data_IF_602848483668
#
_entry.id   IF_602848483668
#
_cell.length_a   1.000
_cell.length_b   1.000
_cell.length_c   1.000
_cell.angle_alpha   90.00
_cell.angle_beta   90.00
_cell.angle_gamma   90.00
#
_symmetry.space_group_name_H-M   'P 1'
#
loop_
_entity.id
_entity.type
_entity.pdbx_description
1 polymer ?
#
# COMPACT_ATOMS: atom_id res chain seq x y z
N UNK A 1 -0.33 -2.33 -4.84
CA UNK A 1 -0.58 -3.07 -6.09
C UNK A 1 0.12 -2.33 -6.94
N UNK A 2 0.40 -3.46 -7.94
CA UNK A 2 0.99 -3.16 -9.40
C UNK A 2 -0.02 -2.44 -10.32
N UNK A 3 0.84 -2.41 -11.56
CA UNK A 3 -0.42 -2.11 -12.64
C UNK A 3 -1.38 -3.38 -13.27
N UNK A 4 -0.63 -4.33 -12.78
CA UNK A 4 -1.63 -5.82 -12.92
C UNK A 4 -2.84 -5.58 -12.27
N UNK A 5 -2.73 -5.33 -11.18
CA UNK A 5 -3.87 -5.25 -9.95
C UNK A 5 -3.33 -6.55 -8.85
N UNK A 6 -2.07 -6.86 -8.96
CA UNK A 6 -1.12 -8.03 -8.23
C UNK A 6 -1.20 -7.39 -6.95
N UNK A 7 -0.97 -7.60 -5.66
CA UNK A 7 -0.90 -7.49 -4.26
C UNK A 7 0.04 -7.57 -4.26
N UNK A 8 1.30 -6.82 -3.65
CA UNK A 8 2.50 -6.77 -4.02
C UNK A 8 3.09 -6.71 -2.14
N UNK A 9 2.35 -6.06 -1.35
CA UNK A 9 2.44 -6.14 0.15
C UNK A 9 1.72 -5.50 0.81
N UNK A 10 1.08 -6.08 2.35
CA UNK A 10 0.05 -5.47 3.03
C UNK A 10 0.62 -4.90 4.09
N UNK A 11 0.75 -3.48 4.70
CA UNK A 11 1.67 -3.18 5.46
C UNK A 11 1.10 -3.30 6.85
N UNK A 12 -0.59 -2.65 6.53
CA UNK A 12 -1.48 -2.59 7.63
C UNK A 12 -2.66 -3.19 7.09
N UNK A 13 -2.67 -4.56 8.48
CA UNK A 13 -3.47 -5.37 8.48
C UNK A 13 -4.66 -5.40 9.53
N UNK A 14 -4.55 -4.56 10.41
CA UNK A 14 -5.32 -4.05 11.51
C UNK A 14 -6.24 -2.60 11.53
N UNK A 15 -7.13 -3.01 12.07
CA UNK A 15 -8.36 -1.32 12.28
C UNK A 15 -7.46 0.15 12.83
N UNK A 16 -7.21 0.68 12.95
CA UNK A 16 -6.90 1.68 13.40
C UNK A 16 -7.85 2.62 13.85
N UNK A 17 -7.96 3.43 15.31
CA UNK A 17 -8.90 4.23 15.30
C UNK A 17 -8.60 5.14 14.76
N UNK A 18 -9.78 6.16 14.81
CA UNK A 18 -9.92 6.90 14.16
C UNK A 18 -8.80 8.02 14.60
N UNK A 19 -7.93 9.14 13.44
CA UNK A 19 -6.95 9.95 13.66
C UNK A 19 -6.20 9.90 12.62
N UNK A 20 -4.86 10.71 13.45
CA UNK A 20 -3.48 10.73 12.30
C UNK A 20 -2.92 9.39 12.55
N UNK A 21 -2.45 8.67 11.08
CA UNK A 21 -1.84 7.71 11.34
C UNK A 21 -0.39 7.57 9.81
N UNK A 22 0.24 7.82 9.77
CA UNK A 22 1.86 7.64 9.04
C UNK A 22 2.24 5.92 8.91
N UNK A 23 1.67 5.87 7.86
CA UNK A 23 3.15 4.28 7.17
C UNK A 23 4.20 4.61 5.78
N UNK A 24 5.07 4.16 6.07
CA UNK A 24 6.16 4.05 4.72
C UNK A 24 6.32 2.91 4.43
N UNK A 25 6.42 2.73 2.85
CA UNK A 25 6.74 1.36 2.02
C UNK A 25 8.07 1.70 1.56
N UNK A 26 8.88 0.26 2.36
CA UNK A 26 10.24 0.19 2.53
C UNK A 26 10.64 -0.46 0.85
N UNK A 27 9.80 -0.63 -0.34
CA UNK A 27 9.68 -0.85 -1.46
C UNK A 27 10.12 -2.74 -1.57
N UNK A 28 9.62 -3.13 -0.42
CA UNK A 28 9.68 -4.62 -0.30
C UNK A 28 8.15 -5.72 -0.72
N UNK A 29 8.26 -6.66 -0.98
CA UNK A 29 7.05 -7.67 -1.26
C UNK A 29 6.83 -8.24 0.32
N UNK A 30 5.63 -9.16 0.02
CA UNK A 30 5.43 -9.62 1.60
C UNK A 30 6.39 -11.03 1.50
N UNK A 31 7.57 -11.23 0.54
CA UNK A 31 8.54 -12.27 0.81
C UNK A 31 9.92 -11.05 1.40
N UNK A 32 10.05 -10.18 1.73
CA UNK A 32 10.86 -9.15 1.85
C UNK A 32 11.84 -9.01 0.54
N UNK A 33 11.41 -8.90 -0.17
CA UNK A 33 12.26 -8.90 -1.21
C UNK A 33 12.00 -7.63 -2.49
N UNK A 34 12.64 -6.41 -2.27
CA UNK A 34 12.80 -5.51 -2.94
C UNK A 34 12.19 -5.83 -4.35
N UNK A 35 10.98 -4.83 -4.92
CA UNK A 35 10.27 -4.21 -6.20
C UNK A 35 11.48 -3.72 -7.07
N UNK A 36 10.94 -3.94 -8.25
CA UNK A 36 11.44 -3.08 -9.33
C UNK A 36 10.69 -1.51 -9.12
N UNK A 37 11.55 -0.60 -9.91
CA UNK A 37 10.60 0.79 -9.75
C UNK A 37 10.17 1.07 -10.62
N UNK A 38 8.84 1.75 -10.41
CA UNK A 38 7.53 2.05 -11.41
C UNK A 38 6.68 2.49 -10.72
N UNK A 39 5.12 2.21 -11.05
CA UNK A 39 3.97 2.75 -10.20
C UNK A 39 3.64 1.99 -9.90
N UNK A 40 3.18 1.55 -8.19
CA UNK A 40 2.35 1.13 -7.73
C UNK A 40 1.52 2.24 -6.54
N UNK A 41 -0.26 1.43 -6.47
CA UNK A 41 -1.26 2.36 -6.03
C UNK A 41 -1.02 0.97 -4.46
N UNK A 42 -1.93 2.09 -4.07
CA UNK A 42 -2.39 1.56 -2.52
C UNK A 42 -3.46 1.69 -2.24
N UNK A 43 -4.23 1.32 -1.74
CA UNK A 43 -6.22 1.11 -1.25
C UNK A 43 -6.20 1.57 0.31
N UNK A 44 -6.70 2.43 0.83
CA UNK A 44 -7.02 2.60 2.41
C UNK A 44 -8.47 2.63 2.28
N UNK A 45 -9.04 1.39 3.15
CA UNK A 45 -10.30 1.11 3.60
C UNK A 45 -10.71 1.40 5.14
N UNK A 46 -12.40 1.93 4.94
CA UNK A 46 -12.47 1.68 6.07
C UNK A 46 -13.47 0.87 6.48
N UNK A 47 -13.89 0.53 7.93
CA UNK A 47 -14.99 -0.46 8.08
C UNK A 47 -16.33 0.61 7.99
N UNK A 48 -16.51 1.52 7.64
CA UNK A 48 -17.98 2.35 7.25
C UNK A 48 -17.80 2.30 5.72
N UNK A 49 -17.32 1.71 4.95
CA UNK A 49 -17.82 1.24 3.30
C UNK A 49 -16.67 2.17 2.50
N UNK A 50 -16.13 3.38 3.28
CA UNK A 50 -15.28 3.62 2.58
C UNK A 50 -13.96 3.33 1.46
N UNK A 51 -13.60 3.69 0.63
CA UNK A 51 -12.45 3.57 0.49
C UNK A 51 -11.70 4.61 -0.85
N UNK A 52 -10.42 4.78 -1.10
CA UNK A 52 -9.81 5.54 -1.84
C UNK A 52 -8.66 4.69 -2.15
N UNK A 53 -8.39 4.82 -3.10
CA UNK A 53 -6.87 4.84 -4.10
C UNK A 53 -6.13 6.10 -4.25
N UNK A 54 -5.15 5.60 -4.23
CA UNK A 54 -3.58 6.42 -4.93
C UNK A 54 -2.64 5.96 -5.69
N UNK A 55 -2.07 6.58 -6.21
CA UNK A 55 -0.53 5.91 -6.99
C UNK A 55 0.26 6.71 -6.76
N UNK A 56 1.29 6.01 -7.05
CA UNK A 56 2.60 6.57 -6.62
C UNK A 56 3.69 6.01 -7.30
N UNK A 57 4.83 6.66 -7.32
CA UNK A 57 6.20 6.14 -7.87
C UNK A 57 7.12 5.80 -7.55
N UNK A 58 7.71 4.72 -7.29
CA UNK A 58 8.50 4.23 -6.44
C UNK A 58 10.05 4.00 -7.45
N UNK A 59 11.02 5.29 -7.36
CA UNK A 59 12.66 5.34 -7.87
C UNK A 59 13.84 4.39 -6.70
N UNK A 60 14.31 4.21 -7.50
CA UNK A 60 16.02 3.55 -6.93
C UNK A 60 16.94 4.69 -6.51
#
# INVERSE_FOLDING_TARGET
YNLLGQEVVRQVDTMHQPGWSETVWDGRNSRGQGVASGVYMYRLASSTGYSHVRQRTLLK
#
